data_IF_662869456904
#
_entry.id   IF_662869456904
#
_cell.length_a   1.000
_cell.length_b   1.000
_cell.length_c   1.000
_cell.angle_alpha   90.00
_cell.angle_beta   90.00
_cell.angle_gamma   90.00
#
_symmetry.space_group_name_H-M   'P 1'
#
loop_
_entity.id
_entity.type
_entity.pdbx_description
1 polymer ?
#
# COMPACT_ATOMS: atom_id res chain seq x y z
N UNK A 1 -0.41 47.56 -19.33
CA UNK A 1 -1.27 47.96 -18.88
C UNK A 1 -2.48 47.55 -19.54
N UNK A 2 -2.94 46.09 -19.23
CA UNK A 2 -4.58 45.59 -19.54
C UNK A 2 -4.60 44.44 -18.35
N UNK A 3 -5.50 44.86 -17.66
CA UNK A 3 -6.16 43.83 -16.42
C UNK A 3 -6.84 43.10 -16.92
N UNK A 4 -6.43 41.42 -17.02
CA UNK A 4 -7.52 40.83 -17.45
C UNK A 4 -8.42 39.75 -16.04
N UNK A 5 -9.25 41.18 -15.75
CA UNK A 5 -10.01 40.28 -14.80
C UNK A 5 -10.58 38.76 -15.16
N UNK A 6 -10.02 37.46 -14.97
CA UNK A 6 -11.08 36.39 -15.00
C UNK A 6 -12.17 36.21 -14.29
N UNK A 7 -13.11 36.51 -14.74
CA UNK A 7 -14.47 36.41 -14.28
C UNK A 7 -14.37 34.97 -13.76
N UNK A 8 -14.79 33.95 -13.19
CA UNK A 8 -14.65 32.87 -12.38
C UNK A 8 -16.33 32.38 -12.08
N UNK A 9 -17.40 32.93 -12.52
CA UNK A 9 -18.86 33.18 -12.50
C UNK A 9 -19.60 32.25 -13.05
N UNK A 10 -18.90 31.81 -14.79
CA UNK A 10 -19.43 31.15 -15.64
C UNK A 10 -19.29 29.36 -15.49
N UNK A 11 -18.31 29.23 -14.85
CA UNK A 11 -18.16 27.70 -14.24
C UNK A 11 -19.12 26.97 -12.91
N UNK A 12 -19.81 27.77 -12.66
CA UNK A 12 -21.27 27.34 -11.58
C UNK A 12 -22.45 27.39 -12.03
N UNK A 13 -23.37 26.29 -12.31
CA UNK A 13 -24.11 26.29 -12.66
C UNK A 13 -25.26 27.01 -11.80
N UNK A 14 -25.77 28.22 -12.04
CA UNK A 14 -27.16 29.05 -10.62
C UNK A 14 -27.79 27.95 -10.39
N UNK A 15 -28.08 27.51 -8.98
CA UNK A 15 -28.95 27.20 -8.39
C UNK A 15 -30.43 27.37 -8.41
N UNK A 16 -31.14 26.56 -8.74
CA UNK A 16 -32.53 27.25 -9.19
C UNK A 16 -33.31 27.15 -7.74
N UNK A 17 -34.08 28.29 -7.51
CA UNK A 17 -34.71 27.63 -6.04
C UNK A 17 -35.66 26.57 -5.91
N UNK A 18 -35.25 25.96 -4.89
CA UNK A 18 -36.23 25.11 -4.53
C UNK A 18 -37.43 25.32 -4.13
N UNK A 19 -38.05 24.08 -4.24
CA UNK A 19 -39.59 24.41 -4.01
C UNK A 19 -40.50 24.61 -2.80
N UNK A 20 -40.64 26.21 -2.70
CA UNK A 20 -41.38 26.70 -1.49
C UNK A 20 -42.01 25.35 -0.64
N UNK A 21 -41.66 25.45 0.67
CA UNK A 21 -42.49 24.28 1.48
C UNK A 21 -43.19 25.26 2.33
N UNK A 22 -44.67 24.35 2.08
CA UNK A 22 -46.16 25.04 2.73
C UNK A 22 -45.70 24.61 4.11
N UNK A 23 -46.37 25.71 4.92
CA UNK A 23 -46.81 25.61 6.20
C UNK A 23 -47.54 24.14 6.25
N UNK A 24 -46.61 23.32 7.40
CA UNK A 24 -47.41 21.90 8.20
C UNK A 24 -47.73 22.71 9.38
N UNK A 25 -49.08 21.69 9.91
CA UNK A 25 -49.24 22.14 11.14
C UNK A 25 -48.73 21.64 12.30
N UNK A 26 -48.83 22.72 13.19
CA UNK A 26 -48.23 22.00 14.63
C UNK A 26 -48.29 20.62 15.39
N UNK A 27 -47.52 19.94 15.60
CA UNK A 27 -46.99 18.72 15.81
C UNK A 27 -46.54 18.88 17.01
N UNK A 28 -47.44 17.67 18.11
CA UNK A 28 -47.12 17.62 19.63
C UNK A 28 -45.24 17.03 19.83
N UNK A 29 -45.38 17.27 20.93
CA UNK A 29 -43.72 17.12 21.48
C UNK A 29 -43.56 15.72 21.97
N UNK A 30 -44.16 14.70 21.35
CA UNK A 30 -44.17 13.25 21.53
C UNK A 30 -43.45 12.53 20.57
N UNK A 31 -43.70 13.05 19.38
CA UNK A 31 -43.66 12.59 18.17
C UNK A 31 -42.15 12.89 17.59
N UNK A 32 -41.52 14.24 18.03
CA UNK A 32 -40.26 14.49 17.97
C UNK A 32 -39.42 14.06 18.40
N UNK A 33 -39.32 13.04 19.43
CA UNK A 33 -38.67 12.41 20.56
C UNK A 33 -38.26 10.94 19.58
N UNK A 34 -39.22 10.59 18.78
CA UNK A 34 -39.33 9.12 18.39
C UNK A 34 -38.25 9.13 16.94
N UNK A 35 -38.68 10.21 16.45
CA UNK A 35 -37.96 10.24 14.73
C UNK A 35 -37.09 10.85 14.86
N UNK A 36 -36.36 11.34 16.21
CA UNK A 36 -34.68 11.73 16.22
C UNK A 36 -33.88 10.18 16.47
N UNK A 37 -34.69 9.11 17.38
CA UNK A 37 -34.30 7.38 17.66
C UNK A 37 -33.92 6.66 16.32
N UNK A 38 -34.85 7.37 15.60
CA UNK A 38 -34.78 6.58 14.06
C UNK A 38 -33.59 6.81 13.20
N UNK A 39 -33.26 7.84 13.36
CA UNK A 39 -32.20 8.85 12.44
C UNK A 39 -30.84 8.26 13.38
N UNK A 40 -30.69 8.60 14.73
CA UNK A 40 -29.24 7.89 14.66
C UNK A 40 -28.92 7.07 14.86
N UNK A 41 -30.10 5.77 14.85
CA UNK A 41 -29.82 4.42 14.39
C UNK A 41 -29.28 4.42 12.86
N UNK A 42 -29.93 4.68 12.15
CA UNK A 42 -29.58 4.59 10.42
C UNK A 42 -28.28 5.33 10.12
N UNK A 43 -27.44 6.38 10.77
CA UNK A 43 -26.04 6.84 10.87
C UNK A 43 -25.15 6.26 11.11
N UNK A 44 -25.18 5.40 12.57
CA UNK A 44 -23.96 4.35 12.60
C UNK A 44 -23.85 3.25 11.31
N UNK A 45 -23.25 4.39 10.78
CA UNK A 45 -22.20 3.57 9.42
C UNK A 45 -21.42 1.93 9.90
N UNK A 46 -21.34 1.52 8.92
CA UNK A 46 -20.74 -0.08 9.52
C UNK A 46 -19.16 0.57 9.64
N UNK A 47 -18.83 1.53 9.32
CA UNK A 47 -17.34 2.07 9.77
C UNK A 47 -17.26 1.69 11.24
N UNK A 48 -18.28 2.04 12.25
CA UNK A 48 -17.83 2.07 13.08
C UNK A 48 -17.20 0.53 13.54
N UNK A 49 -17.95 -0.37 13.44
CA UNK A 49 -17.87 -2.09 14.24
C UNK A 49 -16.43 -2.68 13.50
N UNK A 50 -16.05 -1.68 12.41
CA UNK A 50 -14.55 -2.44 12.00
C UNK A 50 -13.95 -1.33 12.45
N UNK A 51 -13.76 -0.46 13.33
CA UNK A 51 -13.43 0.32 14.42
C UNK A 51 -12.95 -0.34 15.70
N UNK A 52 -14.37 -1.36 15.97
CA UNK A 52 -14.26 -1.77 17.16
C UNK A 52 -14.02 -2.96 17.25
N UNK A 53 -14.14 -3.70 16.45
CA UNK A 53 -13.22 -4.90 16.52
C UNK A 53 -11.62 -4.79 16.40
N UNK A 54 -11.15 -3.73 15.87
CA UNK A 54 -9.52 -3.09 15.91
C UNK A 54 -8.91 -2.49 17.11
N UNK A 55 -10.12 -2.11 18.38
CA UNK A 55 -9.73 -1.81 19.75
C UNK A 55 -9.45 -3.03 20.23
N UNK A 56 -9.30 -4.22 19.88
CA UNK A 56 -9.07 -5.21 20.63
C UNK A 56 -7.86 -6.06 20.04
N UNK A 57 -7.76 -5.83 19.23
CA UNK A 57 -6.26 -6.39 17.95
C UNK A 57 -5.55 -5.29 18.15
N UNK A 58 -4.05 -5.78 18.32
CA UNK A 58 -2.49 -4.88 18.52
C UNK A 58 -2.23 -4.06 17.26
N UNK A 59 -3.63 -3.72 16.50
CA UNK A 59 -3.47 -3.17 14.67
C UNK A 59 -4.35 -1.52 15.23
N UNK A 60 -3.36 -0.90 14.38
CA UNK A 60 -3.90 0.74 13.95
C UNK A 60 -3.91 0.97 12.72
N UNK A 61 -5.02 1.59 12.28
CA UNK A 61 -5.50 2.02 10.58
C UNK A 61 -4.42 3.34 10.16
N UNK A 62 -4.14 4.14 11.69
CA UNK A 62 -3.87 5.38 11.54
C UNK A 62 -2.60 5.80 12.80
N UNK A 63 -1.32 6.39 12.97
CA UNK A 63 -0.97 6.97 11.68
C UNK A 63 -0.44 6.32 10.55
N UNK A 64 -0.34 6.77 9.69
CA UNK A 64 0.73 6.03 7.90
C UNK A 64 1.89 6.36 8.59
N UNK A 65 3.15 4.74 8.48
CA UNK A 65 4.13 5.24 8.54
C UNK A 65 4.85 4.35 7.60
N UNK A 66 5.48 5.93 6.68
CA UNK A 66 6.02 5.73 5.64
C UNK A 66 7.14 5.20 5.43
N UNK A 67 8.24 5.23 6.15
CA UNK A 67 9.28 4.50 6.69
C UNK A 67 8.99 2.71 6.95
N UNK A 68 8.23 2.36 7.43
CA UNK A 68 7.35 0.90 7.84
C UNK A 68 7.42 0.11 6.70
N UNK A 69 6.81 1.28 5.71
CA UNK A 69 6.15 0.84 4.04
C UNK A 69 7.56 0.38 3.06
N UNK A 70 8.33 1.67 3.33
CA UNK A 70 9.59 1.57 2.53
C UNK A 70 10.80 0.27 2.70
N UNK A 71 10.90 -0.06 4.37
CA UNK A 71 12.10 -0.82 4.38
C UNK A 71 10.84 -2.09 4.20
N UNK A 72 9.75 -2.56 4.46
CA UNK A 72 9.30 -3.70 4.33
C UNK A 72 9.23 -4.13 3.06
N UNK A 73 8.84 -3.60 1.62
CA UNK A 73 8.91 -3.26 0.81
C UNK A 73 10.14 -3.62 -0.03
N UNK A 74 11.03 -3.30 0.27
CA UNK A 74 13.00 -3.30 -0.27
C UNK A 74 13.04 -4.80 0.12
N UNK A 75 13.09 -5.46 1.64
CA UNK A 75 13.41 -6.80 2.00
C UNK A 75 12.47 -7.54 1.53
N UNK A 76 11.09 -7.43 0.73
CA UNK A 76 10.23 -8.39 0.40
C UNK A 76 10.39 -8.15 -0.95
N UNK A 77 11.30 -7.12 -1.74
CA UNK A 77 11.58 -7.50 -3.11
C UNK A 77 12.72 -8.11 -2.99
N UNK A 78 14.12 -8.13 -2.73
CA UNK A 78 14.90 -8.71 -2.36
C UNK A 78 14.92 -10.09 -2.08
N UNK A 79 14.16 -10.73 -0.91
CA UNK A 79 13.91 -12.21 -0.21
C UNK A 79 13.01 -12.53 -1.91
N UNK A 80 11.72 -12.26 -2.69
CA UNK A 80 11.35 -12.89 -3.30
C UNK A 80 11.68 -12.46 -4.45
N UNK A 81 12.68 -12.05 -4.59
CA UNK A 81 13.72 -11.38 -6.18
C UNK A 81 14.41 -12.64 -6.49
N UNK A 82 14.88 -13.01 -4.82
CA UNK A 82 16.23 -14.05 -5.10
C UNK A 82 15.39 -15.45 -5.10
N UNK A 83 13.93 -15.54 -4.51
CA UNK A 83 13.92 -17.03 -4.36
C UNK A 83 12.95 -17.04 -5.60
N UNK A 84 13.07 -16.01 -6.12
CA UNK A 84 12.27 -15.87 -7.89
C UNK A 84 13.14 -16.44 -8.89
N UNK A 85 14.73 -15.62 -8.71
CA UNK A 85 15.68 -16.28 -9.64
C UNK A 85 16.20 -17.56 -9.17
N UNK A 86 15.79 -17.83 -7.87
CA UNK A 86 16.52 -19.57 -7.80
C UNK A 86 15.47 -20.45 -8.36
N UNK A 87 14.23 -20.38 -8.31
CA UNK A 87 12.47 -20.75 -9.16
C UNK A 87 13.33 -21.09 -10.72
N UNK A 88 13.54 -19.63 -10.80
CA UNK A 88 13.73 -19.48 -12.52
C UNK A 88 14.82 -20.12 -12.79
N UNK A 89 16.30 -20.22 -12.26
CA UNK A 89 17.28 -21.02 -12.18
C UNK A 89 17.32 -22.37 -12.19
N UNK A 90 16.63 -22.81 -11.16
CA UNK A 90 16.73 -24.57 -11.06
C UNK A 90 15.65 -25.09 -12.36
N UNK A 91 14.64 -24.55 -12.68
CA UNK A 91 13.46 -25.08 -13.60
C UNK A 91 13.99 -24.78 -14.89
N UNK A 92 15.04 -23.79 -15.21
CA UNK A 92 15.74 -22.92 -16.08
C UNK A 92 16.78 -24.73 -16.59
N UNK A 93 17.57 -24.79 -15.71
CA UNK A 93 18.72 -25.10 -15.57
C UNK A 93 18.59 -26.94 -15.81
N UNK A 94 16.86 -27.35 -15.76
CA UNK A 94 16.67 -28.78 -16.09
C UNK A 94 16.39 -29.04 -17.47
N UNK A 95 16.83 -27.57 -18.24
CA UNK A 95 16.40 -27.96 -19.85
C UNK A 95 17.65 -27.74 -19.88
N UNK A 96 18.18 -26.23 -19.91
CA UNK A 96 19.13 -25.44 -20.69
C UNK A 96 20.31 -24.96 -19.49
N UNK A 97 21.13 -25.89 -18.81
CA UNK A 97 22.09 -24.91 -17.80
C UNK A 97 22.94 -24.23 -18.11
N UNK A 98 23.75 -24.03 -19.37
CA UNK A 98 24.69 -23.32 -20.11
C UNK A 98 23.92 -22.04 -20.54
N UNK A 99 23.05 -21.94 -20.90
CA UNK A 99 22.17 -20.47 -21.74
C UNK A 99 21.96 -19.82 -20.52
N UNK A 100 21.46 -20.91 -19.19
CA UNK A 100 21.00 -19.88 -18.36
C UNK A 100 22.16 -19.28 -17.47
N UNK A 101 23.32 -19.91 -17.10
CA UNK A 101 24.54 -18.96 -16.85
C UNK A 101 24.84 -18.30 -17.62
N UNK A 102 24.85 -18.40 -18.84
CA UNK A 102 25.29 -17.30 -19.84
C UNK A 102 24.93 -16.39 -19.63
N UNK A 103 23.54 -16.71 -19.84
CA UNK A 103 22.23 -15.40 -19.49
C UNK A 103 22.45 -14.40 -18.38
N UNK A 104 22.66 -14.71 -17.35
CA UNK A 104 22.93 -14.12 -15.97
C UNK A 104 24.30 -13.56 -15.85
N UNK A 105 25.39 -14.24 -16.63
CA UNK A 105 26.56 -13.40 -16.58
C UNK A 105 26.64 -12.50 -17.34
N UNK A 106 25.72 -12.10 -18.61
CA UNK A 106 25.64 -10.90 -19.80
C UNK A 106 24.42 -10.34 -19.42
N UNK A 107 23.99 -10.30 -18.40
CA UNK A 107 22.43 -9.35 -18.30
C UNK A 107 23.43 -8.14 -17.57
N UNK A 108 22.91 -7.22 -18.28
CA UNK A 108 23.15 -6.09 -17.82
C UNK A 108 22.60 -5.63 -16.39
N UNK A 109 23.29 -4.97 -15.34
CA UNK A 109 22.59 -4.80 -14.11
C UNK A 109 21.35 -4.15 -14.04
N UNK A 110 21.19 -2.72 -14.85
CA UNK A 110 19.49 -2.63 -13.90
C UNK A 110 18.60 -3.44 -14.55
N UNK A 111 19.18 -4.10 -16.06
CA UNK A 111 18.26 -5.27 -16.44
C UNK A 111 18.04 -6.45 -14.78
N UNK A 112 18.83 -6.59 -14.56
CA UNK A 112 18.81 -8.02 -13.53
C UNK A 112 17.98 -7.26 -12.14
N UNK A 113 18.27 -5.62 -11.95
CA UNK A 113 17.76 -5.02 -10.60
C UNK A 113 16.21 -5.09 -10.92
N UNK A 114 15.85 -4.62 -12.53
CA UNK A 114 14.32 -4.45 -12.85
C UNK A 114 13.69 -5.69 -13.00
N UNK A 115 14.37 -7.32 -12.86
CA UNK A 115 13.62 -7.97 -13.13
C UNK A 115 13.85 -8.43 -12.22
N UNK A 116 14.68 -8.36 -10.81
CA UNK A 116 14.49 -8.82 -9.79
C UNK A 116 13.49 -8.04 -8.74
N UNK A 117 13.19 -6.83 -8.88
CA UNK A 117 11.89 -6.24 -8.80
C UNK A 117 10.73 -6.63 -9.25
N UNK A 118 10.92 -6.75 -10.19
CA UNK A 118 9.86 -7.10 -10.87
C UNK A 118 8.85 -9.01 -10.81
N UNK A 119 10.09 -9.50 -10.89
CA UNK A 119 9.86 -11.22 -9.94
C UNK A 119 9.07 -10.81 -8.41
N UNK A 120 9.81 -10.12 -7.75
CA UNK A 120 9.81 -9.78 -6.15
C UNK A 120 8.59 -9.55 -6.38
N UNK A 121 8.04 -8.22 -6.82
CA UNK A 121 6.54 -7.49 -6.93
C UNK A 121 5.52 -8.95 -7.22
N UNK A 122 5.33 -9.66 -7.86
CA UNK A 122 4.58 -10.65 -8.39
C UNK A 122 4.54 -12.02 -7.57
N UNK A 123 5.34 -12.31 -6.70
CA UNK A 123 5.68 -13.26 -6.03
C UNK A 123 5.22 -12.51 -4.49
N UNK A 124 5.82 -11.41 -4.16
CA UNK A 124 4.96 -10.80 -2.99
C UNK A 124 3.57 -10.52 -3.03
N UNK A 125 3.30 -10.36 -4.23
CA UNK A 125 1.89 -9.78 -4.25
C UNK A 125 0.94 -10.98 -4.66
N UNK A 126 1.21 -11.81 -4.92
CA UNK A 126 0.70 -13.23 -4.76
C UNK A 126 0.71 -13.39 -3.15
N UNK A 127 1.50 -13.84 -2.86
CA UNK A 127 1.67 -14.21 -1.10
C UNK A 127 0.49 -13.04 -0.33
N UNK A 128 0.49 -11.57 -0.50
CA UNK A 128 0.11 -10.77 -0.11
C UNK A 128 -1.76 -11.12 -0.02
N UNK A 129 -1.37 -11.05 -1.62
CA UNK A 129 -3.07 -11.41 -1.49
C UNK A 129 -3.51 -12.74 -1.09
N UNK A 130 -3.22 -13.61 -0.81
CA UNK A 130 -3.68 -15.01 0.43
C UNK A 130 -3.45 -14.62 2.12
N UNK A 131 -2.49 -14.05 2.19
CA UNK A 131 -1.80 -14.11 3.84
C UNK A 131 -2.55 -12.39 4.17
N UNK A 132 -2.27 -11.52 3.46
CA UNK A 132 -3.00 -10.04 3.44
C UNK A 132 -1.58 -9.36 4.30
N UNK A 133 -0.83 -10.06 4.20
CA UNK A 133 0.86 -10.14 4.52
C UNK A 133 1.97 -10.42 3.88
N UNK A 134 3.25 -10.03 4.10
CA UNK A 134 4.73 -10.49 3.31
C UNK A 134 5.80 -10.15 4.56
N UNK A 135 6.85 -11.61 4.46
CA UNK A 135 7.62 -11.24 5.35
C UNK A 135 8.26 -10.35 5.67
N UNK A 136 8.78 -9.32 4.90
CA UNK A 136 8.99 -8.09 5.07
C UNK A 136 8.00 -6.81 6.04
N UNK A 137 6.85 -7.26 5.34
CA UNK A 137 5.80 -6.93 5.72
C UNK A 137 5.13 -7.11 7.75
N UNK A 138 5.56 -8.40 7.89
CA UNK A 138 5.16 -9.09 8.86
C UNK A 138 5.76 -8.56 9.73
N UNK A 139 7.38 -8.26 9.36
CA UNK A 139 8.85 -7.78 10.34
C UNK A 139 7.93 -6.02 10.82
N UNK A 140 8.00 -5.57 9.94
CA UNK A 140 7.85 -4.51 9.78
C UNK A 140 6.34 -3.97 10.49
N UNK A 141 5.82 -4.63 10.72
CA UNK A 141 3.88 -4.78 11.33
C UNK A 141 3.19 -4.31 10.31
N UNK A 142 2.85 -4.73 9.11
CA UNK A 142 1.65 -4.31 8.29
C UNK A 142 1.27 -5.42 7.44
N UNK A 143 -0.10 -4.78 8.13
CA UNK A 143 -0.83 -5.95 7.37
C UNK A 143 -2.00 -5.43 6.40
N UNK A 144 -2.28 -5.77 5.45
CA UNK A 144 -2.99 -4.80 4.27
C UNK A 144 -4.57 -6.29 3.96
N UNK A 145 -5.52 -5.33 3.94
CA UNK A 145 -7.02 -6.24 4.19
C UNK A 145 -8.38 -5.45 3.41
N UNK A 146 -9.18 -6.26 2.81
CA UNK A 146 -10.62 -5.85 2.27
C UNK A 146 -10.62 -4.55 3.42
N UNK A 147 -11.87 -4.31 3.38
CA UNK A 147 -12.99 -3.17 4.27
C UNK A 147 -13.55 -4.53 4.86
N UNK A 148 -13.85 -5.00 4.47
CA UNK A 148 -14.17 -6.65 5.18
C UNK A 148 -13.72 -7.32 6.26
N UNK A 149 -12.59 -6.95 6.42
CA UNK A 149 -11.06 -7.86 7.22
C UNK A 149 -10.76 -8.78 6.44
N UNK A 150 -10.60 -9.15 5.21
CA UNK A 150 -10.20 -10.31 4.90
C UNK A 150 -9.06 -10.28 3.74
N UNK A 151 -8.48 -11.19 3.51
CA UNK A 151 -7.34 -11.01 2.35
C UNK A 151 -7.77 -10.66 1.24
N UNK A 152 -7.11 -9.51 0.37
CA UNK A 152 -7.51 -9.36 -0.86
C UNK A 152 -7.80 -9.78 -1.88
N UNK A 153 -7.33 -10.90 -2.40
CA UNK A 153 -7.43 -12.20 -3.01
C UNK A 153 -6.08 -12.05 -3.51
N UNK A 154 -5.50 -12.79 -4.45
CA UNK A 154 -3.72 -13.32 -5.44
C UNK A 154 -4.06 -12.25 -6.44
N UNK A 155 -5.25 -12.02 -7.20
CA UNK A 155 -5.47 -11.13 -8.58
C UNK A 155 -4.97 -9.87 -7.70
N UNK A 156 -5.86 -9.20 -7.37
CA UNK A 156 -5.59 -7.69 -6.36
C UNK A 156 -4.35 -7.70 -5.75
N UNK A 157 -3.83 -8.64 -5.36
CA UNK A 157 -2.65 -8.43 -4.30
C UNK A 157 -1.36 -8.55 -5.49
N UNK A 158 -1.60 -9.02 -6.64
CA UNK A 158 0.02 -9.25 -7.86
C UNK A 158 -0.92 -7.46 -8.66
N UNK A 159 -1.71 -7.35 -8.78
CA UNK A 159 -2.15 -6.15 -9.33
C UNK A 159 -1.52 -4.72 -8.70
N UNK A 160 -1.87 -4.80 -7.41
CA UNK A 160 -1.60 -3.65 -6.56
C UNK A 160 -0.19 -4.16 -6.23
N UNK A 161 0.80 -4.69 -5.77
CA UNK A 161 2.46 -5.09 -5.89
C UNK A 161 2.29 -4.30 -6.98
N UNK A 162 1.88 -4.72 -8.36
CA UNK A 162 2.83 -4.50 -9.79
C UNK A 162 2.56 -2.66 -9.73
N UNK A 163 0.97 -2.21 -9.45
CA UNK A 163 1.20 -0.55 -9.61
C UNK A 163 2.35 0.24 -8.27
N UNK A 164 2.68 -0.41 -7.29
CA UNK A 164 3.71 -0.14 -6.10
C UNK A 164 4.72 0.07 -7.19
N UNK A 165 5.39 -1.22 -7.82
CA UNK A 165 6.46 -1.47 -8.21
C UNK A 165 6.57 -0.55 -9.22
N UNK A 166 5.46 -0.20 -10.42
CA UNK A 166 5.46 0.65 -11.33
C UNK A 166 5.74 2.40 -10.89
N UNK A 167 5.11 2.90 -9.93
CA UNK A 167 4.47 4.00 -9.60
C UNK A 167 5.38 4.17 -8.06
N UNK A 168 5.58 3.58 -7.45
CA UNK A 168 6.17 3.33 -5.63
C UNK A 168 7.37 3.49 -5.90
N UNK A 169 8.29 2.33 -6.57
CA UNK A 169 9.68 1.85 -7.13
C UNK A 169 10.20 2.41 -8.50
N UNK A 170 9.62 3.18 -9.45
CA UNK A 170 9.80 3.47 -10.73
C UNK A 170 10.55 2.51 -11.35
N UNK A 171 10.05 1.38 -11.51
CA UNK A 171 10.83 0.11 -11.90
C UNK A 171 12.09 -0.12 -11.58
N UNK A 172 12.39 0.58 -10.61
CA UNK A 172 14.12 0.33 -9.95
C UNK A 172 15.17 1.51 -10.37
N UNK A 173 14.92 2.07 -11.15
CA UNK A 173 15.66 3.12 -11.91
C UNK A 173 15.81 4.46 -10.58
N UNK A 174 17.35 4.71 -10.50
CA UNK A 174 17.70 5.15 -9.52
C UNK A 174 17.44 6.47 -9.44
N UNK A 175 17.44 7.05 -10.02
CA UNK A 175 16.98 8.83 -10.41
C UNK A 175 15.06 8.86 -10.17
N UNK A 176 15.02 8.03 -11.19
CA UNK A 176 13.18 7.76 -11.07
C UNK A 176 12.97 7.55 -9.42
N UNK A 177 13.21 6.64 -9.13
CA UNK A 177 12.89 5.60 -7.93
C UNK A 177 12.88 6.86 -6.55
N UNK A 178 14.38 7.76 -6.75
CA UNK A 178 13.84 9.12 -5.74
C UNK A 178 12.99 9.73 -5.96
N UNK A 179 12.68 10.11 -7.23
CA UNK A 179 11.64 11.06 -7.07
C UNK A 179 10.34 10.01 -6.83
N UNK A 180 9.85 9.19 -7.40
CA UNK A 180 8.59 8.49 -6.98
C UNK A 180 8.53 8.47 -5.12
N UNK A 181 9.46 8.26 -4.75
CA UNK A 181 9.75 7.80 -3.17
C UNK A 181 9.42 9.04 -2.52
N UNK A 182 9.99 10.38 -2.96
CA UNK A 182 9.54 11.61 -2.35
C UNK A 182 8.05 11.85 -2.63
N UNK A 183 7.56 11.59 -3.94
CA UNK A 183 6.28 12.18 -4.00
C UNK A 183 5.40 11.35 -3.60
N UNK A 184 5.65 9.65 -2.97
CA UNK A 184 4.61 8.65 -2.48
C UNK A 184 4.64 8.91 -0.95
N UNK A 185 6.04 9.84 -0.47
CA UNK A 185 5.87 10.22 0.87
C UNK A 185 5.29 11.59 1.61
N UNK A 186 5.22 12.47 0.22
CA UNK A 186 4.36 13.82 0.52
C UNK A 186 2.74 13.17 0.46
N UNK A 187 2.60 12.05 -0.10
CA UNK A 187 1.13 11.79 -0.95
C UNK A 187 1.11 11.04 0.53
N UNK A 188 1.08 10.44 1.35
CA UNK A 188 1.37 9.45 2.52
C UNK A 188 0.74 10.22 3.71
N UNK A 189 1.95 11.67 3.67
CA UNK A 189 2.06 12.66 4.85
C UNK A 189 1.04 13.15 4.88
N UNK A 190 0.43 13.33 3.65
CA UNK A 190 -0.45 14.78 3.70
C UNK A 190 -2.01 14.04 3.18
N UNK A 191 -2.46 12.86 2.61
CA UNK A 191 -3.50 12.27 2.72
C UNK A 191 -3.45 10.73 3.09
N UNK A 192 -2.80 9.89 4.13
CA UNK A 192 -2.80 9.14 5.07
C UNK A 192 -2.83 8.02 3.93
N UNK A 193 -3.18 8.12 2.90
CA UNK A 193 -3.18 6.88 1.83
C UNK A 193 -2.58 6.98 0.45
N UNK A 194 -2.21 6.45 0.05
CA UNK A 194 -1.26 6.31 -1.19
C UNK A 194 -2.29 5.75 -2.30
N UNK A 195 -2.48 6.85 -3.42
CA UNK A 195 -2.93 6.61 -5.04
C UNK A 195 -3.15 4.77 -4.95
N UNK A 196 -2.60 4.01 -4.79
CA UNK A 196 -3.01 2.61 -5.38
C UNK A 196 -3.64 2.25 -3.69
N UNK A 197 -3.62 2.24 -2.88
CA UNK A 197 -4.41 1.75 -1.92
C UNK A 197 -5.68 2.48 -1.61
N UNK A 198 -5.67 3.47 -2.31
CA UNK A 198 -7.49 4.62 -2.25
C UNK A 198 -8.92 3.88 -2.59
N UNK A 199 -9.75 3.65 -1.76
CA UNK A 199 -10.99 3.30 -1.36
C UNK A 199 -11.19 1.76 -1.62
N UNK A 200 -9.92 0.70 -2.15
CA UNK A 200 -10.09 -0.50 -2.11
C UNK A 200 -9.47 -1.48 -1.03
N UNK A 201 -8.41 -0.90 0.00
CA UNK A 201 -7.86 -1.75 0.98
C UNK A 201 -7.86 -0.92 2.08
N UNK A 202 -7.53 -1.52 3.45
CA UNK A 202 -7.46 -0.92 4.69
C UNK A 202 -5.81 -1.41 4.91
N UNK A 203 -4.93 -0.61 5.36
CA UNK A 203 -3.47 -0.41 5.88
C UNK A 203 -3.51 -0.80 7.04
N UNK A 204 -3.20 -1.78 7.50
CA UNK A 204 -3.24 -2.11 9.37
C UNK A 204 -1.76 -1.91 9.66
N UNK A 205 -1.18 -1.03 11.02
CA UNK A 205 -0.13 -1.18 11.70
C UNK A 205 -0.19 -1.57 12.96
N UNK A 206 0.61 -2.49 13.19
CA UNK A 206 1.20 -2.83 14.42
C UNK A 206 1.32 -1.40 15.58
N UNK A 207 0.69 -1.39 16.96
CA UNK A 207 1.03 -0.76 17.70
C UNK A 207 2.56 -0.43 18.13
N UNK A 208 3.12 0.66 17.83
CA UNK A 208 4.53 0.99 18.39
C UNK A 208 4.83 0.40 19.61
N UNK A 209 5.44 -0.44 20.26
CA UNK A 209 5.95 -0.98 21.51
C UNK A 209 7.43 -1.59 21.38
N UNK A 210 8.10 -1.88 22.16
CA UNK A 210 9.37 -2.03 22.42
C UNK A 210 9.65 -2.83 21.32
N UNK A 211 8.98 -4.55 21.42
CA UNK A 211 8.73 -5.28 20.56
C UNK A 211 8.46 -5.22 19.41
N UNK A 212 7.79 -4.22 18.93
CA UNK A 212 8.02 -3.77 17.35
C UNK A 212 9.05 -2.75 16.99
N UNK A 213 9.20 -2.10 17.99
CA UNK A 213 10.70 -1.53 17.69
C UNK A 213 12.10 -2.49 17.43
N UNK A 214 11.94 -3.32 18.43
CA UNK A 214 13.36 -4.26 18.03
C UNK A 214 13.25 -5.11 16.48
N UNK A 215 11.80 -5.63 16.28
CA UNK A 215 11.65 -6.28 14.79
C UNK A 215 11.48 -5.33 13.66
N UNK A 216 11.54 -3.74 14.13
CA UNK A 216 11.83 -2.78 13.14
C UNK A 216 13.58 -3.16 12.32
N UNK A 217 14.09 -2.98 13.88
CA UNK A 217 15.26 -2.39 13.96
C UNK A 217 16.20 -3.81 13.18
N UNK A 218 15.43 -4.92 13.31
CA UNK A 218 16.00 -6.39 13.17
C UNK A 218 15.71 -5.97 11.56
N UNK A 219 14.79 -5.84 11.27
CA UNK A 219 14.59 -5.90 9.37
C UNK A 219 15.52 -4.84 8.66
N UNK A 220 15.51 -3.70 9.37
CA UNK A 220 16.65 -2.77 9.04
C UNK A 220 18.57 -3.36 9.10
N UNK A 221 18.21 -3.73 10.06
CA UNK A 221 20.12 -4.89 10.30
C UNK A 221 20.28 -5.92 8.90
N UNK A 222 18.82 -6.72 8.75
CA UNK A 222 18.91 -7.64 8.02
C UNK A 222 19.01 -7.27 6.29
N UNK A 223 18.07 -6.14 6.11
CA UNK A 223 18.53 -5.59 4.80
C UNK A 223 19.78 -5.10 4.89
N UNK A 224 20.58 -4.52 5.76
CA UNK A 224 21.98 -4.40 5.04
C UNK A 224 22.97 -5.50 5.07
N UNK A 225 22.69 -6.74 6.37
CA UNK A 225 23.38 -7.76 6.03
C UNK A 225 23.10 -8.59 4.62
N UNK A 226 22.71 -8.54 4.24
CA UNK A 226 21.87 -9.34 2.82
C UNK A 226 22.72 -8.13 1.73
N UNK A 227 22.31 -6.85 1.72
CA UNK A 227 23.10 -5.92 0.55
C UNK A 227 24.71 -5.92 0.62
N UNK A 228 24.99 -5.76 1.93
CA UNK A 228 26.88 -6.30 2.35
C UNK A 228 26.66 -7.73 1.66
N UNK A 229 26.39 -8.64 1.84
CA UNK A 229 26.58 -10.16 1.81
C UNK A 229 26.25 -10.34 -0.15
N UNK A 230 25.21 -9.61 -0.91
CA UNK A 230 25.55 -9.55 -2.29
C UNK A 230 26.58 -9.01 -2.63
N UNK A 231 27.25 -7.66 -2.27
CA UNK A 231 28.02 -6.87 -2.46
C UNK A 231 29.74 -7.89 -2.63
N UNK A 232 29.56 -8.35 -1.32
CA UNK A 232 30.84 -9.51 -1.06
C UNK A 232 31.41 -10.52 -2.51
N UNK A 233 29.76 -10.96 -2.50
CA UNK A 233 29.77 -11.77 -3.70
C UNK A 233 30.15 -11.37 -5.33
N UNK A 234 30.11 -10.46 -5.14
CA UNK A 234 30.57 -9.89 -6.33
C UNK A 234 32.38 -9.83 -6.47
N UNK A 235 32.79 -9.70 -5.36
CA UNK A 235 34.08 -9.67 -5.36
C UNK A 235 34.71 -11.11 -5.50
N UNK A 236 34.41 -12.45 -5.23
CA UNK A 236 34.54 -13.84 -5.44
C UNK A 236 34.53 -14.06 -6.89
#
# INVERSE_FOLDING_TARGET
MTDSNNDLSQYFPKIKDGPKVADAPNDSPLEKSTSRIGLEAHIKSPISNVQQTDRDNNWESHPSRPWRRYFARMLDCIIFGLIGWLLIGFAVSLFAPYSFVKFVEDINPLVDVFLTFLIGSIISGFILGFVGTTIGKAIFGIKIITSSGEPIGAGAGVLRDLKVWLWGCAMGIPVIYLVALISSYYDLRNKEITAWDRGRFNVLYRKSGAGQTILNIFGVVLLFVIFISMKALEHI
#
